data_IF_598817439790
#
_entry.id   IF_598817439790
#
_cell.length_a   1.000
_cell.length_b   1.000
_cell.length_c   1.000
_cell.angle_alpha   90.00
_cell.angle_beta   90.00
_cell.angle_gamma   90.00
#
_symmetry.space_group_name_H-M   'P 1'
#
loop_
_entity.id
_entity.type
_entity.pdbx_description
1 polymer ?
#
# COMPACT_ATOMS: atom_id res chain seq x y z
N UNK A 1 33.10 18.38 24.07
CA UNK A 1 32.83 17.37 24.10
C UNK A 1 31.43 17.43 23.99
N UNK A 2 30.71 18.72 24.86
CA UNK A 2 29.17 18.95 24.95
C UNK A 2 28.84 19.38 23.71
N UNK A 3 29.38 20.42 23.29
CA UNK A 3 29.28 21.24 21.53
C UNK A 3 28.77 20.41 20.35
N UNK A 4 29.03 18.76 20.48
CA UNK A 4 29.05 17.62 19.54
C UNK A 4 27.53 17.26 19.53
N UNK A 5 27.28 17.38 20.96
CA UNK A 5 25.85 16.87 20.94
C UNK A 5 24.57 17.08 20.36
N UNK A 6 24.80 18.65 19.79
CA UNK A 6 23.56 18.76 18.63
C UNK A 6 23.78 18.89 17.71
N UNK A 7 25.11 18.83 16.46
CA UNK A 7 25.43 17.68 15.41
C UNK A 7 25.06 16.70 15.42
N UNK A 8 25.06 15.53 16.66
CA UNK A 8 24.91 14.19 16.96
C UNK A 8 22.97 13.97 16.54
N UNK A 9 22.52 14.97 17.52
CA UNK A 9 21.03 14.93 17.48
C UNK A 9 20.20 15.28 15.94
N UNK A 10 20.96 16.26 15.87
CA UNK A 10 20.46 16.70 13.67
C UNK A 10 20.90 15.45 13.21
N UNK A 11 22.02 14.73 12.96
CA UNK A 11 22.40 13.72 12.54
C UNK A 11 21.33 12.65 12.57
N UNK A 12 20.78 12.48 14.41
CA UNK A 12 19.94 11.24 14.10
C UNK A 12 18.43 11.50 13.82
N UNK A 13 18.44 12.57 13.34
CA UNK A 13 16.79 12.96 12.96
C UNK A 13 16.71 13.33 11.53
N UNK A 14 17.63 13.43 10.76
CA UNK A 14 17.80 13.73 9.15
C UNK A 14 17.68 11.99 8.61
N UNK A 15 16.90 11.03 9.06
CA UNK A 15 16.48 9.51 8.81
C UNK A 15 15.54 10.04 7.74
N UNK A 16 15.51 9.34 6.60
CA UNK A 16 14.47 9.42 5.57
C UNK A 16 13.05 8.91 5.80
N UNK A 17 13.03 8.53 7.23
CA UNK A 17 11.77 8.28 7.69
C UNK A 17 11.01 8.55 8.70
N UNK A 18 11.66 9.98 8.71
CA UNK A 18 11.22 11.43 9.76
C UNK A 18 10.54 12.23 8.51
N UNK A 19 11.11 12.12 7.51
CA UNK A 19 10.77 13.13 6.53
C UNK A 19 8.81 12.33 6.24
N UNK A 20 8.21 13.36 6.30
CA UNK A 20 6.86 12.98 6.16
C UNK A 20 6.43 12.44 5.03
N UNK A 21 6.82 12.60 3.66
CA UNK A 21 6.56 12.59 1.93
C UNK A 21 7.07 11.25 2.48
N UNK A 22 8.45 10.74 2.76
CA UNK A 22 9.28 9.61 2.69
C UNK A 22 8.36 8.78 3.39
N UNK A 23 7.95 8.98 4.72
CA UNK A 23 7.09 7.54 5.56
C UNK A 23 5.63 7.26 4.64
N UNK A 24 5.24 8.60 4.09
CA UNK A 24 3.66 8.03 3.37
C UNK A 24 3.96 7.26 1.94
N UNK A 25 5.12 7.74 1.29
CA UNK A 25 5.67 6.96 -0.14
C UNK A 25 5.76 5.23 0.24
N UNK A 26 6.65 5.00 1.70
CA UNK A 26 6.51 3.75 2.09
C UNK A 26 5.51 2.95 2.41
N UNK A 27 4.63 4.06 3.03
CA UNK A 27 3.28 3.52 3.52
C UNK A 27 2.63 3.06 2.37
N UNK A 28 2.17 4.41 1.44
CA UNK A 28 1.45 3.54 0.20
C UNK A 28 2.49 2.55 -0.35
N UNK A 29 3.29 2.75 -0.69
CA UNK A 29 4.11 1.46 -1.83
C UNK A 29 3.70 -0.18 -0.44
N UNK A 30 3.82 -0.23 0.53
CA UNK A 30 3.63 -1.46 1.43
C UNK A 30 2.09 -1.80 1.17
N UNK A 31 1.00 -0.52 1.45
CA UNK A 31 -0.48 -0.44 0.63
C UNK A 31 -0.50 -1.45 -0.62
N UNK A 32 -0.16 -0.95 -1.75
CA UNK A 32 -0.37 -0.90 -2.89
C UNK A 32 0.79 -2.67 -2.92
N UNK A 33 1.59 -2.62 -1.95
CA UNK A 33 2.21 -4.44 -2.25
C UNK A 33 1.12 -5.29 -1.76
N UNK A 34 0.56 -4.88 -0.47
CA UNK A 34 -0.46 -6.35 0.23
C UNK A 34 -1.63 -5.90 -0.96
N UNK A 35 -2.23 -5.49 -1.41
CA UNK A 35 -3.50 -5.60 -2.05
C UNK A 35 -2.98 -6.19 -3.53
N UNK A 36 -1.90 -6.09 -4.20
CA UNK A 36 -1.40 -7.16 -5.21
C UNK A 36 -1.18 -8.35 -4.84
N UNK A 37 -0.81 -8.75 -3.94
CA UNK A 37 -0.63 -9.82 -2.54
C UNK A 37 -2.27 -10.28 -2.86
N UNK A 38 -3.20 -9.68 -1.93
CA UNK A 38 -4.47 -10.07 -1.89
C UNK A 38 -5.53 -10.76 -3.59
N UNK A 39 -4.71 -9.71 -4.24
CA UNK A 39 -5.47 -9.81 -5.96
C UNK A 39 -5.22 -11.07 -6.35
N UNK A 40 -3.90 -11.22 -6.89
CA UNK A 40 -3.20 -12.87 -6.66
C UNK A 40 -4.35 -13.74 -6.78
N UNK A 41 -4.68 -14.42 -5.30
CA UNK A 41 -5.99 -14.83 -4.94
C UNK A 41 -6.82 -15.21 -5.55
N UNK A 42 -7.56 -13.75 -5.41
CA UNK A 42 -8.77 -13.58 -5.85
C UNK A 42 -9.22 -14.01 -7.68
N UNK A 43 -8.10 -12.86 -7.80
CA UNK A 43 -8.08 -13.18 -9.69
C UNK A 43 -7.83 -14.73 -9.97
N UNK A 44 -7.10 -14.99 -9.52
CA UNK A 44 -7.27 -17.05 -9.75
C UNK A 44 -8.44 -17.39 -9.44
N UNK A 45 -8.81 -17.15 -8.46
CA UNK A 45 -10.19 -17.97 -7.97
C UNK A 45 -11.04 -17.49 -8.83
N UNK A 46 -11.11 -16.52 -8.96
CA UNK A 46 -12.29 -15.93 -9.94
C UNK A 46 -12.33 -16.21 -11.47
N UNK A 47 -11.13 -16.59 -12.39
CA UNK A 47 -11.36 -17.28 -13.14
C UNK A 47 -11.29 -18.58 -12.94
N UNK A 48 -11.01 -19.43 -12.15
CA UNK A 48 -12.01 -20.55 -12.14
C UNK A 48 -12.91 -20.86 -11.82
N UNK A 49 -14.05 -19.63 -11.16
CA UNK A 49 -15.05 -19.81 -11.20
C UNK A 49 -16.08 -19.64 -12.29
N UNK A 50 -15.55 -18.96 -13.21
CA UNK A 50 -15.70 -18.22 -14.39
C UNK A 50 -15.78 -19.53 -15.07
N UNK A 51 -14.47 -20.28 -15.55
CA UNK A 51 -14.80 -21.58 -15.82
C UNK A 51 -15.76 -22.56 -15.89
N UNK A 52 -16.40 -22.64 -14.39
CA UNK A 52 -17.56 -23.34 -14.34
C UNK A 52 -18.92 -22.75 -15.23
N UNK A 53 -18.61 -21.52 -14.67
CA UNK A 53 -20.40 -20.80 -14.60
C UNK A 53 -20.19 -19.23 -14.86
N UNK A 54 -19.91 -18.88 -16.37
CA UNK A 54 -19.74 -17.73 -16.61
C UNK A 54 -20.30 -16.45 -15.76
N UNK A 55 -21.86 -16.43 -15.46
CA UNK A 55 -22.51 -15.67 -14.69
C UNK A 55 -21.77 -14.96 -13.51
N UNK A 56 -20.58 -15.95 -12.62
CA UNK A 56 -20.02 -15.61 -11.77
C UNK A 56 -18.92 -14.60 -12.35
N UNK A 57 -18.75 -14.09 -13.96
CA UNK A 57 -17.60 -12.77 -13.83
C UNK A 57 -17.80 -11.33 -13.24
N UNK A 58 -19.13 -11.30 -12.63
CA UNK A 58 -19.54 -9.75 -12.24
C UNK A 58 -18.77 -10.22 -10.79
N UNK A 59 -19.17 -11.13 -10.03
CA UNK A 59 -19.28 -11.24 -8.99
C UNK A 59 -17.76 -11.43 -8.84
N UNK A 60 -16.71 -12.16 -9.40
CA UNK A 60 -14.82 -12.13 -9.56
C UNK A 60 -15.07 -10.69 -9.48
N UNK A 61 -15.29 -9.89 -10.38
CA UNK A 61 -15.00 -8.71 -10.35
C UNK A 61 -15.01 -7.50 -9.38
N UNK A 62 -16.35 -7.77 -8.78
CA UNK A 62 -16.48 -6.98 -7.43
C UNK A 62 -15.62 -7.27 -6.42
N UNK A 63 -15.02 -8.54 -6.47
CA UNK A 63 -13.97 -9.62 -5.38
C UNK A 63 -12.56 -8.67 -5.47
N UNK A 64 -12.57 -8.50 -6.73
CA UNK A 64 -11.26 -7.67 -7.10
C UNK A 64 -11.08 -6.22 -6.70
N UNK A 65 -12.34 -5.58 -6.77
CA UNK A 65 -12.21 -4.49 -6.30
C UNK A 65 -11.89 -3.83 -4.70
N UNK A 66 -12.34 -5.28 -3.73
CA UNK A 66 -11.76 -4.91 -2.60
C UNK A 66 -10.34 -4.29 -1.83
N UNK A 67 -9.61 -4.83 -2.50
CA UNK A 67 -7.95 -4.57 -2.45
C UNK A 67 -7.96 -3.41 -3.10
N UNK A 68 -8.80 -2.94 -4.31
CA UNK A 68 -8.24 -1.87 -4.84
C UNK A 68 -8.71 -0.89 -4.29
N UNK A 69 -9.69 -0.83 -3.46
CA UNK A 69 -10.05 0.78 -2.15
C UNK A 69 -9.13 0.22 -1.01
N UNK A 70 -8.16 -0.19 -0.44
CA UNK A 70 -7.53 0.13 0.06
C UNK A 70 -5.97 1.03 -0.56
N UNK A 71 -6.19 0.55 -1.63
CA UNK A 71 -4.92 1.49 -2.33
C UNK A 71 -5.52 2.79 -2.61
N UNK A 72 -6.61 2.48 -2.74
CA UNK A 72 -7.16 4.25 -3.15
C UNK A 72 -6.91 5.07 -1.99
N UNK A 73 -7.55 4.30 -0.89
CA UNK A 73 -7.67 4.53 0.81
C UNK A 73 -5.81 5.68 0.90
N UNK A 74 -5.00 4.57 0.43
CA UNK A 74 -4.06 4.90 0.87
C UNK A 74 -3.05 5.88 0.29
N UNK A 75 -3.08 6.05 -1.10
CA UNK A 75 -2.62 7.04 -1.76
C UNK A 75 -3.03 8.55 -1.50
N UNK A 76 -4.69 8.27 -0.49
CA UNK A 76 -5.27 9.61 0.02
C UNK A 76 -4.41 10.51 0.94
N UNK A 77 -3.73 9.43 1.59
CA UNK A 77 -2.67 10.12 2.58
C UNK A 77 -0.98 10.78 1.83
N UNK A 78 -0.95 10.71 0.51
CA UNK A 78 0.38 11.43 -0.15
C UNK A 78 -0.19 12.86 -0.38
N UNK A 79 -1.72 12.70 -0.46
CA UNK A 79 -1.83 14.52 -0.58
C UNK A 79 -2.54 14.99 0.72
N UNK A 80 -2.27 14.39 2.02
CA UNK A 80 -2.69 14.82 2.99
C UNK A 80 -1.04 15.44 3.85
N UNK A 81 -0.36 14.65 3.56
CA UNK A 81 1.12 15.12 4.24
C UNK A 81 1.73 15.95 3.46
#
# INVERSE_FOLDING_TARGET
MIETIPELTTVLQEGTLTDPQAAAALGVGLAALGAGYAERGIGAAAVGAMAEDEDLFVNGLILTVLPETIVILALVVVFLV
#
